data_IF_225394889714
#
_entry.id   IF_225394889714
#
_cell.length_a   1.000
_cell.length_b   1.000
_cell.length_c   1.000
_cell.angle_alpha   90.00
_cell.angle_beta   90.00
_cell.angle_gamma   90.00
#
_symmetry.space_group_name_H-M   'P 1'
#
loop_
_entity.id
_entity.type
_entity.pdbx_description
1 polymer ?
#
# COMPACT_ATOMS: atom_id res chain seq x y z
N UNK A 1 -23.86 -23.98 41.29
CA UNK A 1 -23.54 -22.52 41.10
C UNK A 1 -24.81 -21.88 41.40
N UNK A 2 -24.57 -20.66 42.10
CA UNK A 2 -25.74 -19.63 42.68
C UNK A 2 -26.26 -19.37 42.17
N UNK A 3 -27.39 -19.24 41.63
CA UNK A 3 -28.63 -18.46 41.17
C UNK A 3 -28.00 -17.07 40.16
N UNK A 4 -27.35 -16.07 41.54
CA UNK A 4 -26.31 -14.97 41.25
C UNK A 4 -25.56 -15.31 39.99
N UNK A 5 -24.77 -16.29 40.00
CA UNK A 5 -23.49 -16.49 39.12
C UNK A 5 -24.31 -16.99 38.10
N UNK A 6 -25.31 -17.42 37.68
CA UNK A 6 -26.46 -17.98 36.55
C UNK A 6 -26.53 -16.60 35.75
N UNK A 7 -27.14 -15.67 36.54
CA UNK A 7 -27.38 -14.70 36.33
C UNK A 7 -26.69 -13.67 35.49
N UNK A 8 -25.44 -13.56 36.80
CA UNK A 8 -24.07 -13.14 35.82
C UNK A 8 -23.74 -13.48 34.40
N UNK A 9 -23.56 -15.07 34.35
CA UNK A 9 -23.21 -15.64 32.83
C UNK A 9 -24.21 -15.11 31.72
N UNK A 10 -25.48 -15.36 32.05
CA UNK A 10 -26.47 -14.93 31.62
C UNK A 10 -26.30 -13.74 31.00
N UNK A 11 -26.01 -12.25 31.65
CA UNK A 11 -25.86 -11.07 31.25
C UNK A 11 -24.74 -10.60 30.99
N UNK A 12 -23.66 -11.25 30.93
CA UNK A 12 -22.36 -11.46 29.94
C UNK A 12 -22.81 -11.72 28.56
N UNK A 13 -23.41 -12.99 28.76
CA UNK A 13 -23.95 -13.36 27.18
C UNK A 13 -24.78 -12.29 26.75
N UNK A 14 -25.63 -11.92 27.54
CA UNK A 14 -26.49 -11.40 26.42
C UNK A 14 -25.80 -9.65 25.98
N UNK A 15 -24.63 -9.58 26.95
CA UNK A 15 -23.90 -8.27 26.80
C UNK A 15 -22.80 -8.22 25.56
N UNK A 16 -22.14 -9.84 25.25
CA UNK A 16 -21.48 -9.95 24.49
C UNK A 16 -22.07 -10.15 22.69
N UNK A 17 -23.42 -10.97 22.79
CA UNK A 17 -24.40 -10.95 21.73
C UNK A 17 -24.30 -9.53 21.48
N UNK A 18 -25.00 -8.70 22.26
CA UNK A 18 -25.44 -7.01 21.98
C UNK A 18 -24.52 -6.51 21.29
N UNK A 19 -23.27 -6.59 21.74
CA UNK A 19 -21.92 -6.33 21.39
C UNK A 19 -21.33 -6.74 19.91
N UNK A 20 -21.75 -8.28 19.58
CA UNK A 20 -21.50 -9.01 18.49
C UNK A 20 -23.08 -8.41 17.54
N UNK A 21 -23.72 -7.86 17.79
CA UNK A 21 -24.85 -7.54 16.67
C UNK A 21 -24.77 -5.97 16.45
N UNK A 22 -23.98 -5.35 17.65
CA UNK A 22 -23.59 -4.08 17.20
C UNK A 22 -22.58 -3.83 16.36
N UNK A 23 -21.59 -4.75 16.31
CA UNK A 23 -20.67 -4.90 16.02
C UNK A 23 -20.64 -5.31 13.84
N UNK A 24 -21.70 -6.41 13.62
CA UNK A 24 -22.34 -6.04 12.87
C UNK A 24 -23.12 -5.69 12.43
N UNK A 25 -23.68 -4.44 12.83
CA UNK A 25 -24.52 -2.74 12.38
C UNK A 25 -23.52 -1.80 12.27
N UNK A 26 -22.53 -1.65 13.12
CA UNK A 26 -21.24 -1.06 12.66
C UNK A 26 -20.28 -1.14 11.48
N UNK A 27 -20.20 -2.47 11.52
CA UNK A 27 -19.56 -2.66 10.37
C UNK A 27 -19.62 -2.79 8.82
N UNK A 28 -20.74 -1.86 8.39
CA UNK A 28 -20.88 -1.35 7.02
C UNK A 28 -20.46 0.04 7.37
N UNK A 29 -18.77 -0.25 7.90
CA UNK A 29 -17.91 0.89 7.73
C UNK A 29 -17.98 1.31 6.28
N UNK A 30 -18.63 2.90 5.85
CA UNK A 30 -18.42 3.66 5.06
C UNK A 30 -16.78 4.05 4.36
N UNK A 31 -16.60 3.18 3.45
CA UNK A 31 -15.27 3.68 2.45
C UNK A 31 -15.45 4.41 1.76
N UNK A 32 -16.48 5.19 1.60
CA UNK A 32 -16.59 5.93 0.36
C UNK A 32 -16.06 6.91 0.09
N UNK A 33 -15.43 8.13 1.68
CA UNK A 33 -14.72 9.00 1.49
C UNK A 33 -13.37 9.15 1.14
N UNK A 34 -12.81 7.75 1.42
CA UNK A 34 -11.74 7.48 1.39
C UNK A 34 -11.18 6.85 -0.32
N UNK A 35 -12.10 5.99 -1.30
CA UNK A 35 -11.96 5.70 -2.12
C UNK A 35 -12.40 7.67 -3.03
N UNK A 36 -12.96 7.86 -2.36
CA UNK A 36 -13.30 9.43 -3.22
C UNK A 36 -11.96 10.06 -3.26
N UNK A 37 -11.50 10.17 -2.69
CA UNK A 37 -9.47 10.74 -1.99
C UNK A 37 -8.71 9.70 -3.16
N UNK A 38 -8.83 8.74 -3.38
CA UNK A 38 -7.90 7.70 -3.98
C UNK A 38 -8.64 8.02 -5.59
N UNK A 39 -9.65 7.92 -5.92
CA UNK A 39 -9.90 8.30 -7.29
C UNK A 39 -9.39 9.63 -7.29
N UNK A 40 -9.81 10.83 -6.63
CA UNK A 40 -9.07 12.01 -7.51
C UNK A 40 -7.94 11.86 -7.44
N UNK A 41 -7.02 11.27 -6.76
CA UNK A 41 -5.76 11.31 -6.70
C UNK A 41 -5.43 10.40 -7.87
N UNK A 42 -5.68 9.09 -8.04
CA UNK A 42 -5.55 8.55 -9.36
C UNK A 42 -5.49 9.50 -10.60
N UNK A 43 -7.17 10.41 -10.70
CA UNK A 43 -7.42 11.13 -11.64
C UNK A 43 -6.15 12.14 -12.20
N UNK A 44 -5.83 12.97 -10.50
CA UNK A 44 -4.38 13.76 -11.07
C UNK A 44 -3.70 14.06 -11.04
N UNK A 45 -3.05 12.30 -10.86
CA UNK A 45 -1.93 11.85 -11.02
C UNK A 45 -1.43 11.16 -12.84
N UNK A 46 -2.51 11.12 -13.34
CA UNK A 46 -3.06 10.36 -14.61
C UNK A 46 -4.23 11.44 -15.33
N UNK A 47 -3.36 12.78 -14.95
CA UNK A 47 -4.29 13.80 -15.68
C UNK A 47 -4.68 13.64 -17.33
N UNK A 48 -3.11 13.11 -18.02
CA UNK A 48 -3.38 13.25 -19.13
C UNK A 48 -3.79 12.22 -20.12
N UNK A 49 -5.18 12.34 -20.21
CA UNK A 49 -6.05 11.68 -20.62
C UNK A 49 -5.84 11.33 -22.43
N UNK A 50 -5.14 12.62 -22.62
CA UNK A 50 -5.25 12.46 -24.25
C UNK A 50 -4.14 11.83 -24.77
N UNK A 51 -3.32 11.05 -23.99
CA UNK A 51 -2.12 9.91 -24.21
C UNK A 51 -2.97 8.56 -24.56
N UNK A 52 -4.11 8.66 -24.12
CA UNK A 52 -4.41 7.33 -24.06
C UNK A 52 -5.33 7.22 -25.22
N UNK A 53 -5.61 8.34 -26.14
CA UNK A 53 -6.08 8.33 -27.63
C UNK A 53 -5.03 8.39 -28.34
N UNK A 54 -4.03 9.53 -28.18
CA UNK A 54 -2.68 9.41 -29.12
C UNK A 54 -1.95 8.22 -29.31
N UNK A 55 -1.83 6.94 -28.28
CA UNK A 55 -0.87 6.19 -27.69
C UNK A 55 0.78 6.85 -27.52
N UNK A 56 0.99 7.98 -27.01
CA UNK A 56 1.90 8.48 -26.78
C UNK A 56 2.24 9.19 -25.25
N UNK A 57 3.57 8.57 -25.01
CA UNK A 57 3.58 9.09 -23.58
C UNK A 57 3.80 10.44 -23.49
N UNK A 58 3.24 10.99 -22.41
CA UNK A 58 3.57 12.83 -22.29
C UNK A 58 4.87 12.26 -21.42
N UNK A 59 5.48 14.13 -22.63
CA UNK A 59 6.92 14.41 -22.26
C UNK A 59 6.78 15.63 -21.71
N UNK A 60 6.39 16.57 -20.91
CA UNK A 60 6.27 17.57 -20.43
C UNK A 60 7.10 17.77 -19.21
N UNK A 61 6.90 18.58 -18.33
CA UNK A 61 7.56 19.09 -17.14
C UNK A 61 7.04 18.36 -16.00
N UNK A 62 5.69 18.28 -15.85
CA UNK A 62 5.38 17.65 -14.93
C UNK A 62 5.67 16.49 -14.86
N UNK A 63 6.56 15.81 -15.89
CA UNK A 63 7.09 14.08 -15.79
C UNK A 63 8.26 14.55 -15.31
N UNK A 64 8.88 15.47 -14.48
CA UNK A 64 10.10 15.27 -13.68
C UNK A 64 9.73 15.37 -12.25
N UNK A 65 8.23 15.45 -11.69
CA UNK A 65 8.18 15.72 -10.50
C UNK A 65 7.60 14.44 -10.20
N UNK A 66 8.23 13.73 -9.44
CA UNK A 66 7.86 12.12 -8.54
C UNK A 66 6.60 12.18 -7.67
N UNK A 67 5.62 11.15 -7.64
CA UNK A 67 4.40 10.95 -7.31
C UNK A 67 4.29 10.47 -6.10
N UNK A 68 4.04 10.20 -4.96
CA UNK A 68 4.60 9.54 -4.08
C UNK A 68 3.68 8.15 -4.00
N UNK A 69 3.11 7.68 -4.51
CA UNK A 69 2.32 6.49 -5.07
C UNK A 69 2.98 5.67 -5.89
N UNK A 70 2.45 4.66 -6.34
CA UNK A 70 3.05 3.72 -7.44
C UNK A 70 1.57 3.79 -8.81
N UNK A 71 2.56 4.50 -9.75
CA UNK A 71 2.36 5.31 -11.14
C UNK A 71 3.16 5.24 -11.96
N UNK A 72 2.88 4.07 -13.50
CA UNK A 72 4.00 3.92 -14.03
C UNK A 72 4.62 5.24 -14.81
N UNK A 73 5.64 4.77 -15.26
CA UNK A 73 6.29 6.64 -16.34
C UNK A 73 6.01 6.11 -17.78
N UNK A 74 5.96 4.60 -17.82
CA UNK A 74 5.25 4.51 -19.12
C UNK A 74 3.44 4.87 -19.75
N UNK A 75 2.77 4.77 -18.38
CA UNK A 75 1.55 4.83 -18.73
C UNK A 75 1.50 6.44 -19.51
N UNK A 76 0.24 6.47 -20.84
CA UNK A 76 0.04 7.42 -21.55
C UNK A 76 -0.32 8.89 -20.57
N UNK A 77 -0.90 8.27 -19.31
CA UNK A 77 -2.16 8.95 -19.39
C UNK A 77 -1.38 9.76 -17.95
N UNK A 78 0.24 9.70 -17.48
CA UNK A 78 0.78 9.68 -16.50
C UNK A 78 1.32 11.18 -16.93
N UNK A 79 1.01 11.50 -15.61
CA UNK A 79 1.81 12.95 -16.04
C UNK A 79 3.00 12.91 -14.94
N UNK A 80 2.75 12.32 -13.97
CA UNK A 80 4.27 12.30 -12.83
C UNK A 80 5.38 11.51 -13.11
N UNK A 81 6.39 10.95 -12.31
CA UNK A 81 6.97 9.83 -12.26
C UNK A 81 6.86 9.11 -11.57
N UNK A 82 7.23 8.04 -11.47
CA UNK A 82 6.68 6.45 -10.80
C UNK A 82 8.34 6.33 -9.90
N UNK A 83 8.41 6.63 -8.39
CA UNK A 83 8.89 6.96 -7.39
C UNK A 83 9.90 5.41 -7.37
N UNK A 84 9.46 4.17 -7.46
CA UNK A 84 10.11 3.48 -7.36
C UNK A 84 11.19 3.29 -8.70
N UNK A 85 10.72 3.46 -10.34
CA UNK A 85 11.35 3.91 -11.11
C UNK A 85 12.64 4.71 -11.03
N UNK A 86 12.40 5.87 -10.69
CA UNK A 86 13.18 6.96 -10.65
C UNK A 86 14.41 6.81 -9.65
N UNK A 87 13.91 6.06 -8.76
CA UNK A 87 15.24 5.53 -7.76
C UNK A 87 15.99 4.36 -8.12
N UNK A 88 15.48 3.68 -9.16
CA UNK A 88 16.36 2.60 -9.80
C UNK A 88 17.12 3.55 -10.99
N UNK A 89 16.59 3.96 -11.68
CA UNK A 89 17.46 4.65 -12.55
C UNK A 89 18.85 5.63 -11.95
N UNK A 90 18.53 6.42 -10.52
CA UNK A 90 19.31 6.77 -9.54
C UNK A 90 20.20 6.47 -9.49
N UNK A 91 19.82 4.81 -8.65
CA UNK A 91 20.89 4.02 -8.22
C UNK A 91 21.38 3.17 -9.69
N UNK A 92 21.12 2.93 -10.51
CA UNK A 92 21.56 1.96 -11.52
C UNK A 92 22.86 3.39 -12.11
N UNK A 93 22.81 4.56 -12.35
CA UNK A 93 23.40 5.33 -12.70
C UNK A 93 24.42 6.45 -11.46
N UNK A 94 24.21 5.76 -10.29
CA UNK A 94 25.18 6.14 -9.48
C UNK A 94 26.59 6.37 -9.36
N UNK A 95 27.55 5.71 -10.57
CA UNK A 95 28.52 5.62 -11.04
C UNK A 95 28.63 6.87 -11.39
N UNK A 96 28.06 7.64 -12.26
CA UNK A 96 28.38 8.81 -13.01
C UNK A 96 27.83 9.99 -12.11
N UNK A 97 26.44 9.63 -11.71
CA UNK A 97 25.70 10.87 -10.89
C UNK A 97 24.76 11.00 -9.85
N UNK A 98 25.17 11.01 -8.66
CA UNK A 98 23.35 10.24 -7.40
C UNK A 98 22.99 11.68 -7.68
N UNK A 99 21.58 11.46 -7.71
CA UNK A 99 20.43 12.16 -7.87
C UNK A 99 19.66 12.25 -6.27
N UNK A 100 20.31 13.00 -5.33
CA UNK A 100 19.64 13.16 -4.25
C UNK A 100 18.01 13.50 -3.97
N UNK A 101 17.34 14.18 -5.39
CA UNK A 101 16.32 14.65 -5.57
C UNK A 101 15.40 13.65 -5.16
N UNK A 102 15.57 12.54 -5.68
CA UNK A 102 14.74 11.58 -5.71
C UNK A 102 14.60 10.85 -4.60
N UNK A 103 15.61 10.19 -3.83
CA UNK A 103 16.10 9.88 -2.57
C UNK A 103 15.06 10.85 -1.44
N UNK A 104 15.87 12.20 -1.19
CA UNK A 104 15.21 13.12 -0.48
C UNK A 104 13.81 13.15 -0.44
N UNK A 105 13.32 12.92 -1.91
CA UNK A 105 11.55 13.28 -1.67
C UNK A 105 10.62 11.55 -1.19
N UNK A 106 11.76 10.63 -1.80
CA UNK A 106 11.01 9.71 -1.26
C UNK A 106 11.27 9.48 0.83
N UNK A 107 12.26 9.93 1.31
CA UNK A 107 12.50 10.07 2.68
C UNK A 107 11.34 11.36 3.09
N UNK A 108 11.39 12.20 2.76
CA UNK A 108 10.51 13.26 2.87
C UNK A 108 9.07 12.94 3.25
N UNK A 109 8.44 12.20 2.00
CA UNK A 109 7.18 11.86 2.19
C UNK A 109 6.87 10.38 2.94
N UNK A 110 7.84 9.69 3.17
CA UNK A 110 8.35 8.65 4.18
C UNK A 110 8.10 9.01 5.44
N UNK A 111 8.87 10.20 5.90
CA UNK A 111 9.13 11.01 7.30
C UNK A 111 7.80 11.70 7.33
N UNK A 112 7.30 12.26 6.67
CA UNK A 112 5.79 12.77 7.02
C UNK A 112 4.83 12.15 6.66
N UNK A 113 4.15 10.95 5.73
CA UNK A 113 3.48 10.52 6.03
C UNK A 113 3.55 8.86 6.48
N UNK A 114 4.69 8.21 6.30
CA UNK A 114 4.84 6.87 6.21
C UNK A 114 3.88 6.36 5.06
N UNK A 115 3.48 5.44 5.73
CA UNK A 115 2.57 4.36 4.89
C UNK A 115 1.59 4.82 4.59
N UNK A 116 0.96 6.04 5.37
CA UNK A 116 -0.51 6.56 5.04
C UNK A 116 -0.78 6.74 3.20
N UNK A 117 0.51 7.20 2.91
CA UNK A 117 0.51 7.32 1.30
C UNK A 117 -0.23 6.23 0.18
N UNK A 118 0.31 4.74 0.78
CA UNK A 118 -0.13 3.32 0.36
C UNK A 118 -1.83 3.22 0.79
N UNK A 119 -2.26 3.74 1.84
CA UNK A 119 -3.56 3.60 1.97
C UNK A 119 -4.58 4.97 0.76
N UNK A 120 -4.22 6.29 1.06
CA UNK A 120 -4.72 6.54 0.10
C UNK A 120 -4.05 7.67 -1.01
N UNK A 121 -2.99 7.62 -1.42
CA UNK A 121 -2.41 7.69 -2.47
C UNK A 121 -1.78 7.34 -3.51
N UNK A 122 -2.09 6.11 -3.91
CA UNK A 122 -1.45 4.97 -4.19
C UNK A 122 -2.38 4.38 -5.20
N UNK A 123 -2.46 5.06 -6.71
CA UNK A 123 -3.99 4.38 -7.23
C UNK A 123 -3.73 2.50 -7.47
N UNK A 124 -2.52 1.86 -7.51
CA UNK A 124 -2.27 0.41 -7.57
C UNK A 124 -2.76 -0.13 -6.22
N UNK A 125 -2.87 0.23 -5.22
CA UNK A 125 -2.99 0.17 -4.03
C UNK A 125 -5.05 0.68 -3.91
N UNK A 126 -5.52 1.20 -4.66
CA UNK A 126 -6.77 1.52 -4.48
C UNK A 126 -7.34 0.75 -5.96
N UNK A 127 -6.66 0.12 -7.21
CA UNK A 127 -7.49 -0.85 -7.55
C UNK A 127 -7.37 -2.22 -7.38
N UNK A 128 -6.25 -2.70 -6.70
CA UNK A 128 -6.16 -3.87 -5.55
C UNK A 128 -7.43 -3.70 -4.87
N UNK A 129 -7.84 -2.71 -3.82
CA UNK A 129 -9.26 -2.93 -2.68
C UNK A 129 -10.39 -2.98 -3.83
N UNK A 130 -10.62 -2.85 -5.07
CA UNK A 130 -11.73 -2.70 -5.93
C UNK A 130 -12.01 -3.59 -6.06
N UNK A 131 -10.80 -4.95 -6.23
CA UNK A 131 -11.31 -6.07 -6.86
C UNK A 131 -11.23 -6.84 -5.99
N UNK A 132 -10.98 -6.45 -4.75
CA UNK A 132 -11.48 -6.99 -3.71
C UNK A 132 -12.30 -7.01 -2.99
N UNK A 133 -13.27 -5.80 -3.64
CA UNK A 133 -14.90 -6.19 -3.14
C UNK A 133 -15.72 -6.74 -4.12
N UNK A 134 -15.05 -7.67 -5.25
CA UNK A 134 -16.37 -8.52 -5.73
C UNK A 134 -16.09 -9.95 -5.09
N UNK A 135 -17.39 -10.14 -4.78
CA UNK A 135 -17.94 -11.17 -4.15
C UNK A 135 -17.28 -12.44 -4.27
N UNK A 136 -16.42 -13.34 -3.64
CA UNK A 136 -15.69 -14.26 -3.51
C UNK A 136 -14.88 -14.87 -2.27
N UNK A 137 -14.83 -16.04 -1.38
CA UNK A 137 -14.25 -16.37 -0.73
C UNK A 137 -12.67 -15.78 -0.19
N UNK A 138 -13.06 -14.61 0.64
CA UNK A 138 -12.09 -13.57 1.45
C UNK A 138 -11.32 -15.06 2.48
N UNK A 139 -10.03 -15.04 2.25
CA UNK A 139 -8.80 -15.60 2.97
C UNK A 139 -7.86 -14.93 3.61
N UNK A 140 -7.77 -15.51 5.02
CA UNK A 140 -7.34 -14.41 5.86
C UNK A 140 -5.51 -14.90 5.77
N UNK A 141 -4.84 -13.54 5.67
CA UNK A 141 -3.11 -13.70 5.56
C UNK A 141 -2.38 -13.59 6.76
N UNK A 142 -3.05 -14.02 7.78
CA UNK A 142 -2.49 -14.24 9.39
C UNK A 142 -1.38 -15.32 9.56
N UNK A 143 -1.80 -16.42 8.31
CA UNK A 143 -0.92 -17.54 8.32
C UNK A 143 0.79 -17.16 7.88
N UNK A 144 0.50 -16.26 6.86
CA UNK A 144 1.05 -16.09 5.75
C UNK A 144 2.17 -14.58 5.90
N UNK A 145 2.33 -14.98 7.03
CA UNK A 145 3.01 -13.32 8.21
C UNK A 145 4.71 -13.59 7.47
N UNK A 146 5.46 -14.41 7.62
CA UNK A 146 6.39 -14.32 6.70
C UNK A 146 6.71 -13.91 5.36
N UNK A 147 5.64 -14.64 4.24
CA UNK A 147 6.27 -13.53 2.86
C UNK A 147 6.27 -12.19 2.78
N UNK A 148 5.35 -11.54 4.14
CA UNK A 148 5.96 -9.64 4.33
C UNK A 148 6.98 -9.53 4.04
N UNK A 149 8.29 -10.67 4.46
CA UNK A 149 9.94 -10.39 4.31
C UNK A 149 10.29 -10.15 2.65
N UNK A 150 9.36 -10.54 1.98
CA UNK A 150 9.77 -11.26 0.87
C UNK A 150 9.79 -9.60 -0.05
N UNK A 151 8.69 -8.70 0.26
CA UNK A 151 9.22 -7.22 -0.24
C UNK A 151 10.28 -6.40 0.38
N UNK A 152 11.01 -6.80 1.37
CA UNK A 152 12.49 -5.79 1.80
C UNK A 152 12.98 -6.86 0.73
N UNK A 153 13.35 -7.78 0.72
CA UNK A 153 14.00 -8.90 0.01
C UNK A 153 13.91 -8.45 -1.54
N UNK A 154 13.26 -8.13 -2.33
CA UNK A 154 12.48 -7.43 -3.44
C UNK A 154 13.08 -6.04 -3.23
N UNK A 155 13.59 -5.05 -2.53
CA UNK A 155 13.36 -3.90 -2.12
C UNK A 155 14.81 -3.57 -2.36
N UNK A 156 15.92 -4.67 -1.43
CA UNK A 156 17.09 -4.70 -1.27
C UNK A 156 18.27 -5.27 -2.75
N UNK A 157 17.02 -6.20 -3.09
CA UNK A 157 17.94 -7.06 -4.46
C UNK A 157 17.33 -6.50 -5.61
N UNK A 158 16.15 -6.25 -5.98
CA UNK A 158 15.63 -5.81 -7.45
C UNK A 158 15.83 -4.54 -7.84
N UNK A 159 15.94 -3.22 -6.59
CA UNK A 159 15.66 -1.98 -6.54
C UNK A 159 16.77 -1.56 -6.47
N UNK A 160 17.74 -2.14 -5.46
CA UNK A 160 19.09 -1.49 -5.50
C UNK A 160 20.38 -2.04 -5.55
N UNK A 161 20.24 -3.87 -5.34
CA UNK A 161 21.63 -4.43 -5.58
C UNK A 161 21.67 -4.63 -7.43
N UNK A 162 20.65 -5.52 -7.96
CA UNK A 162 20.53 -5.68 -9.50
C UNK A 162 21.09 -4.09 -10.37
N UNK A 163 20.67 -3.14 -10.10
CA UNK A 163 20.68 -1.94 -11.11
C UNK A 163 21.83 -1.39 -10.94
N UNK A 164 22.87 -1.65 -9.05
CA UNK A 164 24.37 -1.15 -9.02
C UNK A 164 25.55 -2.21 -9.50
N UNK A 165 25.20 -3.67 -9.75
CA UNK A 165 25.72 -4.57 -10.13
C UNK A 165 25.87 -4.96 -11.84
N UNK A 166 24.93 -5.10 -12.18
CA UNK A 166 24.36 -5.30 -13.62
C UNK A 166 24.30 -4.57 -14.24
N UNK A 167 25.33 -3.53 -14.86
CA UNK A 167 25.25 -2.16 -15.59
C UNK A 167 25.34 -3.33 -16.65
N UNK A 168 24.89 -2.26 -17.83
CA UNK A 168 25.08 -2.51 -19.37
C UNK A 168 26.27 -1.97 -19.98
N UNK A 169 26.26 -2.01 -21.25
CA UNK A 169 27.55 -1.63 -22.07
C UNK A 169 27.91 0.53 -21.97
N UNK A 170 26.92 0.81 -21.65
CA UNK A 170 26.84 2.15 -21.34
C UNK A 170 27.14 2.32 -19.91
N UNK A 171 27.25 1.39 -18.77
CA UNK A 171 27.28 1.25 -17.99
C UNK A 171 26.34 2.17 -16.89
N UNK A 172 25.30 1.97 -17.30
CA UNK A 172 24.21 2.05 -16.48
C UNK A 172 23.25 0.98 -16.38
N UNK A 173 22.99 1.29 -14.74
CA UNK A 173 22.11 -0.32 -14.26
C UNK A 173 20.64 -0.36 -14.98
N UNK A 174 20.46 -1.36 -15.03
CA UNK A 174 18.64 -1.63 -15.70
C UNK A 174 18.29 -1.80 -14.45
N UNK A 175 16.73 -1.29 -14.78
CA UNK A 175 15.43 -0.99 -14.15
C UNK A 175 14.67 -2.78 -13.31
N UNK A 176 15.61 -3.36 -13.01
CA UNK A 176 15.10 -4.86 -12.60
C UNK A 176 13.83 -5.08 -12.43
N UNK A 177 13.29 -4.49 -11.13
CA UNK A 177 11.89 -4.61 -10.55
C UNK A 177 11.22 -4.35 -11.69
N UNK A 178 10.95 -2.88 -11.99
CA UNK A 178 9.96 -2.40 -13.50
C UNK A 178 9.90 -3.52 -14.36
N UNK A 179 11.32 -3.60 -14.97
CA UNK A 179 11.75 -4.42 -16.27
C UNK A 179 10.62 -5.89 -16.18
N UNK A 180 11.02 -6.82 -15.16
CA UNK A 180 10.49 -8.23 -14.89
C UNK A 180 9.36 -8.55 -13.83
N UNK A 181 9.36 -7.83 -12.65
CA UNK A 181 8.38 -7.58 -11.64
C UNK A 181 6.88 -6.76 -11.81
N UNK A 182 6.74 -5.43 -12.06
CA UNK A 182 6.15 -4.51 -11.73
C UNK A 182 4.71 -4.96 -12.51
N UNK A 183 3.86 -5.22 -12.14
CA UNK A 183 2.73 -5.65 -12.50
C UNK A 183 2.26 -4.01 -13.47
N UNK A 184 2.34 -2.87 -12.31
CA UNK A 184 1.82 -1.56 -12.80
C UNK A 184 2.15 -1.00 -14.15
N UNK A 185 3.28 -1.79 -14.94
CA UNK A 185 3.86 -1.25 -15.75
C UNK A 185 3.15 -1.83 -17.19
N UNK A 186 2.47 -3.16 -16.46
CA UNK A 186 1.57 -4.12 -18.32
C UNK A 186 0.09 -3.37 -18.07
N UNK A 187 -0.37 -2.93 -16.86
CA UNK A 187 -1.42 -2.38 -16.23
C UNK A 187 -2.12 -1.12 -16.81
N UNK A 188 -0.85 0.16 -16.92
CA UNK A 188 -1.17 1.19 -17.13
C UNK A 188 -0.22 1.82 -18.53
N UNK A 189 0.54 0.76 -18.45
CA UNK A 189 1.24 0.85 -19.72
C UNK A 189 1.27 -0.01 -20.91
N UNK A 190 1.36 -0.88 -20.59
CA UNK A 190 1.88 -1.99 -22.12
C UNK A 190 0.50 -2.58 -22.59
N UNK A 191 -0.87 -2.86 -21.58
CA UNK A 191 -1.84 -2.72 -22.13
C UNK A 191 -2.44 -1.66 -22.82
N UNK A 192 -2.53 -0.08 -22.45
CA UNK A 192 -3.45 0.67 -22.64
C UNK A 192 -2.70 0.82 -24.18
N UNK A 193 -1.17 0.92 -24.61
CA UNK A 193 -0.24 1.53 -25.65
C UNK A 193 -0.53 0.28 -26.46
N UNK A 194 -0.75 -0.63 -26.27
CA UNK A 194 -0.68 -2.42 -27.41
C UNK A 194 -2.14 -2.18 -28.08
N UNK A 195 -3.22 -1.58 -27.65
CA UNK A 195 -4.66 -0.70 -27.64
C UNK A 195 -4.60 -0.29 -28.90
N UNK A 196 -3.87 1.10 -28.52
CA UNK A 196 -3.58 2.08 -29.75
C UNK A 196 -2.71 2.37 -30.46
N UNK A 197 -1.75 1.12 -30.10
CA UNK A 197 -0.72 1.22 -31.46
C UNK A 197 0.01 0.10 -31.55
N UNK A 198 -0.79 -0.53 -32.69
CA UNK A 198 -0.54 -1.27 -33.81
C UNK A 198 1.23 -1.95 -33.99
N UNK A 199 2.17 -0.69 -34.12
CA UNK A 199 3.30 -0.85 -34.09
C UNK A 199 3.50 -1.78 -32.55
N UNK A 200 3.71 -1.26 -31.44
CA UNK A 200 3.80 -1.57 -29.68
C UNK A 200 3.22 -3.14 -29.75
N UNK A 201 1.99 -3.11 -30.05
CA UNK A 201 1.10 -4.32 -30.62
C UNK A 201 1.97 -5.42 -30.99
N UNK A 202 2.30 -5.50 -32.23
CA UNK A 202 3.21 -6.34 -32.94
C UNK A 202 5.18 -6.65 -32.40
N UNK A 203 5.34 -5.44 -31.67
CA UNK A 203 7.00 -5.74 -30.84
C UNK A 203 6.89 -6.44 -29.63
N UNK A 204 5.48 -6.83 -28.87
CA UNK A 204 4.89 -7.47 -27.61
C UNK A 204 5.87 -9.19 -27.83
N UNK A 205 6.59 -9.13 -27.02
CA UNK A 205 7.08 -10.25 -26.91
C UNK A 205 7.28 -11.07 -25.57
N UNK A 206 8.37 -12.13 -25.62
CA UNK A 206 8.12 -13.45 -24.07
C UNK A 206 8.17 -12.12 -22.94
N UNK A 207 9.10 -11.03 -22.28
CA UNK A 207 8.88 -10.69 -21.73
C UNK A 207 7.14 -9.82 -21.08
N UNK A 208 6.92 -9.48 -22.19
CA UNK A 208 5.40 -8.81 -22.07
C UNK A 208 4.26 -10.15 -21.61
N UNK A 209 4.60 -11.27 -21.96
CA UNK A 209 3.48 -12.36 -21.63
C UNK A 209 4.13 -12.63 -20.03
N UNK A 210 5.33 -12.57 -19.76
CA UNK A 210 5.66 -12.91 -18.65
C UNK A 210 5.27 -12.21 -17.22
N UNK A 211 5.08 -11.07 -17.81
CA UNK A 211 4.43 -9.89 -16.93
C UNK A 211 2.76 -9.79 -16.53
N UNK A 212 2.71 -9.99 -18.09
CA UNK A 212 0.88 -10.28 -18.17
C UNK A 212 0.46 -11.34 -17.49
N UNK A 213 1.35 -12.85 -16.95
CA UNK A 213 0.92 -13.80 -15.92
C UNK A 213 1.37 -13.44 -14.74
N UNK A 214 2.58 -12.38 -14.18
CA UNK A 214 2.44 -11.75 -13.14
C UNK A 214 1.06 -10.87 -12.76
N UNK A 215 0.85 -10.03 -13.80
CA UNK A 215 -0.55 -9.39 -13.24
C UNK A 215 -1.44 -10.10 -13.24
N UNK A 216 -2.16 -11.34 -13.75
CA UNK A 216 -2.97 -11.70 -13.80
C UNK A 216 -3.03 -12.78 -12.46
N UNK A 217 -1.82 -12.79 -11.92
CA UNK A 217 -1.50 -13.69 -10.43
C UNK A 217 -2.20 -12.28 -9.66
N UNK A 218 -1.50 -11.16 -9.51
CA UNK A 218 -1.87 -10.31 -8.45
C UNK A 218 -3.70 -10.01 -8.67
N UNK A 219 -4.06 -10.09 -9.95
CA UNK A 219 -5.79 -9.78 -9.88
C UNK A 219 -6.28 -10.98 -9.19
N UNK A 220 -5.98 -11.90 -9.43
CA UNK A 220 -6.77 -12.92 -8.88
C UNK A 220 -6.39 -13.09 -7.58
N UNK A 221 -5.00 -13.13 -7.19
CA UNK A 221 -4.84 -12.68 -5.36
C UNK A 221 -5.61 -11.60 -5.28
N UNK A 222 -5.50 -10.71 -5.88
CA UNK A 222 -6.34 -9.33 -5.00
C UNK A 222 -8.01 -9.59 -4.93
N UNK A 223 -8.82 -10.68 -5.68
CA UNK A 223 -10.25 -10.90 -5.58
C UNK A 223 -10.47 -12.09 -4.40
N UNK A 224 -8.98 -12.45 -3.55
CA UNK A 224 -9.38 -13.75 -2.37
C UNK A 224 -8.41 -12.63 -1.45
N UNK A 225 -7.35 -12.04 -1.46
CA UNK A 225 -6.89 -11.38 -0.37
C UNK A 225 -6.69 -10.28 -0.80
N UNK A 226 -6.95 -9.05 0.50
CA UNK A 226 -6.54 -7.95 0.76
C UNK A 226 -4.82 -7.27 0.43
N UNK A 227 -5.21 -6.52 -0.90
CA UNK A 227 -3.62 -6.18 -1.40
C UNK A 227 -2.67 -6.91 -1.17
N UNK A 228 -2.59 -8.19 -1.76
CA UNK A 228 -1.62 -9.06 -1.78
C UNK A 228 0.09 -8.34 -2.37
N UNK A 229 -0.13 -7.34 -3.20
CA UNK A 229 1.02 -7.28 -4.00
C UNK A 229 1.43 -6.02 -3.39
N UNK A 230 0.89 -5.25 -2.67
CA UNK A 230 1.08 -4.41 -1.27
C UNK A 230 1.65 -5.31 -0.02
N UNK A 231 1.30 -5.97 0.35
CA UNK A 231 1.76 -7.21 1.65
C UNK A 231 3.19 -7.27 0.98
N UNK A 232 3.37 -8.27 0.03
CA UNK A 232 4.65 -9.16 -0.06
C UNK A 232 5.53 -8.83 -1.07
N UNK A 233 5.31 -8.21 -2.27
CA UNK A 233 5.79 -7.65 -3.24
C UNK A 233 6.60 -6.07 -3.34
N UNK A 234 5.41 -5.43 -3.23
CA UNK A 234 5.62 -3.94 -2.94
C UNK A 234 6.57 -3.13 -2.72
N UNK A 235 8.39 -2.97 -3.43
CA UNK A 235 9.18 -2.26 -2.91
C UNK A 235 8.93 -0.56 -2.45
N UNK A 236 8.25 0.25 -2.95
CA UNK A 236 7.41 1.25 -2.17
C UNK A 236 6.94 1.12 -1.01
N UNK A 237 6.20 0.26 -1.03
CA UNK A 237 5.40 -0.13 0.66
C UNK A 237 6.32 -1.09 1.38
N UNK A 238 8.01 -1.74 1.16
CA UNK A 238 8.96 -2.22 2.06
C UNK A 238 9.69 -0.42 1.93
N UNK A 239 9.86 0.52 1.38
CA UNK A 239 11.11 1.44 1.30
C UNK A 239 9.98 2.48 2.53
N UNK A 240 8.29 3.10 2.69
CA UNK A 240 7.74 3.69 3.31
C UNK A 240 7.25 2.65 5.05
N UNK A 241 7.74 1.54 4.88
CA UNK A 241 7.42 0.34 6.38
C UNK A 241 8.39 0.50 6.86
N UNK A 242 9.81 1.08 6.32
CA UNK A 242 10.84 0.94 7.20
C UNK A 242 10.72 3.06 8.13
N UNK A 243 10.30 3.70 7.62
CA UNK A 243 9.89 4.65 7.73
C UNK A 243 8.81 5.00 8.87
N UNK A 244 7.43 4.40 8.64
CA UNK A 244 6.25 4.36 9.37
C UNK A 244 6.35 4.47 10.85
N UNK A 245 7.37 4.10 11.75
CA UNK A 245 8.11 4.18 12.82
C UNK A 245 7.94 5.65 13.16
N UNK A 246 8.94 6.38 12.75
CA UNK A 246 9.39 7.37 13.16
C UNK A 246 8.99 8.65 12.42
N UNK A 247 7.33 8.49 11.36
CA UNK A 247 6.46 9.16 10.92
C UNK A 247 6.33 10.25 11.09
N UNK A 248 6.25 11.47 11.15
CA UNK A 248 5.40 12.55 11.94
C UNK A 248 3.63 12.07 12.02
N UNK A 249 3.20 11.72 10.83
CA UNK A 249 1.61 11.56 10.64
C UNK A 249 1.38 9.96 11.09
N UNK A 250 0.91 9.64 12.91
CA UNK A 250 0.65 8.64 13.63
C UNK A 250 -0.58 8.26 13.81
N UNK A 251 -0.80 6.81 14.30
CA UNK A 251 -1.89 6.35 14.86
C UNK A 251 -1.89 6.51 16.67
N UNK A 252 -3.13 7.04 17.12
CA UNK A 252 -2.59 6.88 19.09
C UNK A 252 -3.78 6.07 19.23
N UNK A 253 -3.48 5.23 20.34
CA UNK A 253 -4.64 4.35 21.33
C UNK A 253 -4.46 5.17 22.35
N UNK A 254 -5.50 5.87 22.54
CA UNK A 254 -5.92 6.56 24.45
C UNK A 254 -6.45 4.80 25.07
N UNK A 255 -5.04 4.95 25.90
CA UNK A 255 -5.46 3.60 26.83
C UNK A 255 -6.99 3.93 27.94
N UNK A 256 -7.21 5.10 28.35
CA UNK A 256 -8.12 5.41 28.90
C UNK A 256 -9.26 5.46 28.49
N UNK A 257 -9.84 5.28 27.23
CA UNK A 257 -11.13 4.96 26.53
C UNK A 257 -10.99 3.54 25.91
N UNK A 258 -9.74 2.73 26.21
CA UNK A 258 -9.88 1.43 25.39
C UNK A 258 -10.62 0.57 26.28
N UNK A 259 -11.42 -0.40 26.05
CA UNK A 259 -12.10 -1.37 26.27
C UNK A 259 -11.68 -2.72 26.34
N UNK A 260 -10.42 -2.65 25.34
CA UNK A 260 -9.56 -3.72 25.05
C UNK A 260 -10.68 -5.10 24.52
N UNK A 261 -11.61 -4.38 23.49
CA UNK A 261 -12.42 -5.39 23.06
C UNK A 261 -11.99 -6.50 21.81
N UNK A 262 -10.81 -5.80 21.68
CA UNK A 262 -10.82 -6.00 19.87
C UNK A 262 -11.73 -5.90 18.76
N UNK A 263 -11.74 -5.43 18.27
CA UNK A 263 -12.61 -5.21 17.39
C UNK A 263 -12.28 -4.42 16.29
N UNK A 264 -11.16 -3.14 17.01
CA UNK A 264 -10.17 -2.47 15.97
C UNK A 264 -8.96 -3.54 14.61
N UNK A 265 -8.53 -4.65 15.91
CA UNK A 265 -7.81 -6.16 15.47
C UNK A 265 -8.57 -6.55 14.09
N UNK A 266 -9.91 -7.01 14.67
CA UNK A 266 -10.73 -7.80 13.62
C UNK A 266 -10.93 -7.29 12.34
N UNK A 267 -11.15 -5.72 12.94
CA UNK A 267 -11.58 -4.65 11.37
C UNK A 267 -10.45 -4.77 10.93
N UNK A 268 -8.77 -4.97 11.05
CA UNK A 268 -7.82 -4.91 10.77
C UNK A 268 -7.68 -5.51 9.47
N UNK A 269 -7.72 -5.16 8.12
CA UNK A 269 -7.42 -5.89 6.77
C UNK A 269 -5.95 -5.97 6.52
N UNK A 270 -5.10 -5.33 7.07
CA UNK A 270 -3.59 -5.60 7.18
C UNK A 270 -3.15 -6.44 8.07
N UNK A 271 -3.95 -7.25 8.85
CA UNK A 271 -3.48 -8.00 9.89
C UNK A 271 -2.96 -7.50 11.00
N UNK A 272 -2.62 -6.15 11.59
CA UNK A 272 -2.12 -5.04 12.59
C UNK A 272 -4.00 -5.04 13.65
N UNK A 273 -2.75 -5.73 14.91
CA UNK A 273 -2.91 -5.07 15.82
C UNK A 273 -2.82 -3.91 16.48
N UNK A 274 -3.75 -2.81 16.40
CA UNK A 274 -3.26 -1.46 16.87
C UNK A 274 -2.84 -1.44 18.29
N UNK A 275 -3.81 -2.12 19.00
CA UNK A 275 -3.80 -1.78 20.80
C UNK A 275 -2.17 -2.20 21.04
N UNK A 276 -1.47 -3.06 20.36
CA UNK A 276 -0.34 -3.77 21.13
C UNK A 276 1.13 -3.13 20.21
N UNK A 277 0.77 -2.91 18.39
CA UNK A 277 1.63 -2.32 17.95
C UNK A 277 0.90 -0.40 17.19
N UNK A 278 1.05 0.61 17.82
CA UNK A 278 0.07 1.14 17.13
C UNK A 278 1.01 1.86 15.90
N UNK A 279 1.59 2.52 15.40
CA UNK A 279 2.66 2.25 14.50
C UNK A 279 3.16 1.36 13.46
N UNK A 280 2.84 0.06 13.54
CA UNK A 280 3.19 -1.20 12.77
C UNK A 280 3.88 -0.62 11.66
N UNK A 281 5.03 -1.50 10.98
CA UNK A 281 5.43 -1.07 9.77
C UNK A 281 4.31 -1.73 8.57
N UNK A 282 3.23 -2.52 8.64
CA UNK A 282 1.85 -3.19 8.11
C UNK A 282 1.11 -2.26 8.22
N UNK A 283 1.12 -0.91 9.00
CA UNK A 283 -0.39 -0.21 9.18
C UNK A 283 0.08 0.71 7.87
N UNK A 284 -1.15 1.02 6.95
CA UNK A 284 -1.22 1.54 6.25
C UNK A 284 -2.25 2.95 6.16
N UNK A 285 -2.39 3.17 7.57
CA UNK A 285 -3.56 3.94 8.25
C UNK A 285 -4.40 4.59 7.54
N UNK A 286 -5.49 3.73 7.16
CA UNK A 286 -6.66 3.77 6.31
C UNK A 286 -7.84 4.22 7.47
N UNK A 287 -8.07 3.96 8.51
CA UNK A 287 -8.79 4.54 10.19
C UNK A 287 -9.81 3.39 9.91
N UNK A 288 -9.67 2.48 9.39
CA UNK A 288 -11.03 0.72 9.51
C UNK A 288 -10.78 0.61 11.24
N UNK A 289 -9.69 0.68 11.94
CA UNK A 289 -9.77 0.46 13.03
C UNK A 289 -10.35 1.53 13.80
N UNK A 290 -10.06 3.02 13.37
CA UNK A 290 -10.94 3.93 14.41
C UNK A 290 -12.50 3.94 13.87
N UNK A 291 -12.66 4.08 12.56
CA UNK A 291 -14.22 3.74 12.29
C UNK A 291 -14.98 2.13 13.16
N UNK A 292 -14.10 1.28 13.63
CA UNK A 292 -15.08 0.08 14.51
C UNK A 292 -14.63 0.16 15.80
N UNK A 293 -13.87 0.96 16.53
CA UNK A 293 -13.89 1.25 17.43
C UNK A 293 -15.18 1.50 18.46
N UNK A 294 -15.78 1.49 18.99
CA UNK A 294 -17.27 1.82 19.85
C UNK A 294 -16.74 2.75 20.58
N UNK A 295 -15.65 3.35 21.35
CA UNK A 295 -15.45 3.83 22.33
C UNK A 295 -14.05 5.14 21.71
N UNK A 296 -14.15 5.23 20.49
CA UNK A 296 -13.28 6.46 19.48
C UNK A 296 -11.99 6.31 20.37
N UNK A 297 -11.13 5.61 21.01
CA UNK A 297 -10.34 5.21 21.43
C UNK A 297 -9.31 5.27 20.23
N UNK A 298 -9.23 5.57 19.00
CA UNK A 298 -8.30 5.68 18.07
C UNK A 298 -8.06 6.71 17.53
N UNK A 299 -7.32 7.42 17.32
CA UNK A 299 -7.02 8.71 16.68
C UNK A 299 -5.85 8.66 15.94
N UNK A 300 -6.08 9.71 14.72
CA UNK A 300 -4.77 9.99 14.18
C UNK A 300 -4.27 11.43 14.96
N UNK A 301 -2.55 11.25 14.81
CA UNK A 301 -2.16 12.22 15.60
C UNK A 301 -0.82 12.76 14.57
N UNK A 302 -0.58 14.32 14.72
CA UNK A 302 0.74 15.10 13.56
C UNK A 302 1.93 15.27 14.35
N UNK A 303 3.00 14.97 14.60
CA UNK A 303 3.93 15.52 15.70
C UNK A 303 5.20 14.24 16.30
N UNK A 304 6.21 14.10 16.28
CA UNK A 304 6.75 13.73 17.43
C UNK A 304 6.41 13.62 18.71
N UNK A 305 5.36 12.73 19.24
CA UNK A 305 4.56 12.94 20.42
C UNK A 305 5.35 11.73 21.32
N UNK A 306 5.52 11.73 22.51
CA UNK A 306 5.30 10.89 23.51
C UNK A 306 4.75 9.52 23.54
N UNK A 307 5.94 8.26 23.51
CA UNK A 307 5.54 6.84 23.17
C UNK A 307 4.90 6.90 24.75
N UNK A 308 5.53 7.18 25.64
CA UNK A 308 5.37 7.44 27.27
C UNK A 308 4.00 6.32 27.80
N UNK A 309 3.37 6.50 27.32
CA UNK A 309 1.99 5.23 27.59
C UNK A 309 2.00 4.16 27.11
N UNK A 310 3.24 3.30 26.58
CA UNK A 310 3.29 1.59 25.91
C UNK A 310 3.86 0.73 26.56
N UNK A 311 4.94 1.54 27.95
CA UNK A 311 5.22 0.52 28.88
C UNK A 311 4.53 0.42 30.02
N UNK A 312 3.92 -0.78 30.32
CA UNK A 312 3.46 -1.24 31.73
C UNK A 312 2.53 -2.50 31.21
N UNK A 313 2.52 -3.09 30.82
CA UNK A 313 2.17 -4.87 31.37
C UNK A 313 2.92 -5.66 30.52
N UNK A 314 4.25 -6.05 31.36
CA UNK A 314 4.69 -7.27 30.96
C UNK A 314 4.72 -7.70 32.52
N UNK A 315 3.66 -8.74 32.90
CA UNK A 315 3.85 -9.26 34.11
C UNK A 315 2.41 -10.54 33.63
#
# INVERSE_FOLDING_TARGET
LSRRQRQMCIRDRISVWSVLELDNKKMKINEWPRHGIQALWAALTNSHVSGFVTGKIYTGKLKNVCVPGLNCYSCPGAAGACPVGAFQAVVGSSKFRFSYYITGILILFGVLLGRFICGFLCPFGWFQELLHKIPSPKLSTKKLKPLRYLKYAVLLVMVVLLPLLAVNELGMGDPFFCKYLCPQGVLEGALPLSLTNAGIRAALGKLFTWKACILLAVIMGSVVFYRPFCKWLCPLGAFYALLNKVSLFQMRVDTHKCVSCGACARACKMDVDITKTPNHAECIRCGMCMKACPTDAIQYKFGLGDQSNTETTKE
#
